data_IF_678245565118
#
_entry.id   IF_678245565118
#
_cell.length_a   1.000
_cell.length_b   1.000
_cell.length_c   1.000
_cell.angle_alpha   90.00
_cell.angle_beta   90.00
_cell.angle_gamma   90.00
#
_symmetry.space_group_name_H-M   'P 1'
#
loop_
_entity.id
_entity.type
_entity.pdbx_description
1 polymer ?
#
# COMPACT_ATOMS: atom_id res chain seq x y z
N UNK A 1 -7.57 14.36 7.49
CA UNK A 1 -7.61 15.53 6.36
C UNK A 1 -7.47 14.75 4.95
N UNK A 2 -8.35 14.65 4.46
CA UNK A 2 -7.53 14.38 3.03
C UNK A 2 -7.48 15.46 2.13
N UNK A 3 -5.92 15.14 1.74
CA UNK A 3 -5.10 16.00 1.18
C UNK A 3 -5.76 16.03 0.02
N UNK A 4 -6.80 16.74 -1.04
CA UNK A 4 -6.81 16.91 -2.59
C UNK A 4 -5.63 17.61 -3.02
N UNK A 5 -4.90 17.15 -4.07
CA UNK A 5 -3.71 17.30 -4.83
C UNK A 5 -4.21 18.84 -5.25
N UNK A 6 -3.53 20.05 -5.08
CA UNK A 6 -3.46 21.38 -5.35
C UNK A 6 -3.40 21.55 -6.64
N UNK A 7 -4.59 21.52 -7.23
CA UNK A 7 -4.44 22.17 -8.79
C UNK A 7 -4.40 23.12 -9.13
N UNK A 8 -2.90 22.95 -9.72
CA UNK A 8 -2.32 24.86 -10.05
C UNK A 8 -2.63 24.38 -11.43
N UNK A 9 -3.28 23.26 -12.26
CA UNK A 9 -3.24 22.80 -13.60
C UNK A 9 -4.00 22.77 -14.19
N UNK A 10 -6.31 23.18 -13.45
CA UNK A 10 -6.71 22.79 -13.67
C UNK A 10 -7.37 22.92 -15.12
N UNK A 11 -6.87 24.55 -15.82
CA UNK A 11 -7.06 25.43 -16.74
C UNK A 11 -6.82 24.50 -17.97
N UNK A 12 -5.84 23.53 -18.24
CA UNK A 12 -4.27 22.67 -18.69
C UNK A 12 -6.07 21.29 -19.00
N UNK A 13 -5.40 20.60 -17.86
CA UNK A 13 -6.88 19.95 -18.58
C UNK A 13 -7.99 19.88 -18.67
N UNK A 14 -8.34 20.89 -18.64
CA UNK A 14 -10.32 21.35 -19.38
C UNK A 14 -9.79 21.90 -20.66
N UNK A 15 -8.69 21.56 -21.29
CA UNK A 15 -8.34 22.17 -22.46
C UNK A 15 -8.15 21.29 -23.12
N UNK A 16 -7.40 20.37 -22.46
CA UNK A 16 -6.96 18.81 -23.29
C UNK A 16 -8.26 17.82 -22.67
N UNK A 17 -9.23 18.10 -22.35
CA UNK A 17 -10.41 17.37 -22.23
C UNK A 17 -11.49 18.02 -23.37
N UNK A 18 -11.33 19.38 -23.82
CA UNK A 18 -11.94 19.78 -25.14
C UNK A 18 -11.17 19.24 -26.07
N UNK A 19 -10.00 18.99 -26.48
CA UNK A 19 -9.41 18.56 -27.77
C UNK A 19 -9.58 17.21 -27.99
N UNK A 20 -10.18 16.19 -26.79
CA UNK A 20 -10.56 14.99 -27.14
C UNK A 20 -11.63 14.66 -28.12
N UNK A 21 -11.60 13.84 -29.06
CA UNK A 21 -12.62 13.85 -30.17
C UNK A 21 -13.55 13.29 -28.83
N UNK A 22 -13.03 12.14 -28.25
CA UNK A 22 -14.15 11.30 -27.57
C UNK A 22 -14.87 11.46 -26.10
N UNK A 23 -14.14 12.48 -25.72
CA UNK A 23 -14.48 13.21 -24.51
C UNK A 23 -15.58 14.56 -24.77
N UNK A 24 -15.34 14.99 -26.03
CA UNK A 24 -15.46 16.20 -26.39
C UNK A 24 -17.39 15.72 -26.72
N UNK A 25 -17.69 14.49 -27.64
CA UNK A 25 -18.56 13.98 -27.76
C UNK A 25 -20.04 13.65 -27.02
N UNK A 26 -18.97 13.33 -25.62
CA UNK A 26 -19.52 12.85 -24.32
C UNK A 26 -20.16 14.51 -23.83
N UNK A 27 -19.32 15.24 -23.69
CA UNK A 27 -19.93 16.66 -23.60
C UNK A 27 -20.87 17.17 -23.87
N UNK A 28 -20.82 17.36 -25.11
CA UNK A 28 -21.84 17.62 -26.22
C UNK A 28 -23.31 17.20 -26.21
N UNK A 29 -23.16 15.40 -26.07
CA UNK A 29 -23.90 14.89 -25.75
C UNK A 29 -24.95 15.15 -24.36
N UNK A 30 -24.16 15.10 -22.99
CA UNK A 30 -24.40 15.61 -22.03
C UNK A 30 -25.04 17.24 -21.77
N UNK A 31 -24.74 18.58 -22.69
CA UNK A 31 -25.34 19.34 -23.22
C UNK A 31 -27.06 19.45 -23.31
N UNK A 32 -26.53 18.68 -24.41
CA UNK A 32 -28.19 18.22 -24.60
C UNK A 32 -29.02 17.77 -24.08
N UNK A 33 -28.74 16.25 -23.68
CA UNK A 33 -29.55 15.74 -22.38
C UNK A 33 -28.67 15.35 -21.77
N UNK A 34 -28.69 15.54 -19.93
CA UNK A 34 -27.85 15.25 -19.03
C UNK A 34 -27.91 13.72 -18.70
N UNK A 35 -28.70 13.07 -19.20
CA UNK A 35 -29.15 11.57 -19.45
C UNK A 35 -28.47 10.75 -20.22
N UNK A 36 -27.73 11.70 -21.17
CA UNK A 36 -27.36 10.80 -22.43
C UNK A 36 -26.50 10.09 -22.20
N UNK A 37 -25.52 10.10 -21.59
CA UNK A 37 -24.79 8.96 -20.96
C UNK A 37 -24.06 8.50 -19.64
N UNK A 38 -24.73 7.89 -19.77
CA UNK A 38 -24.89 6.90 -18.20
C UNK A 38 -23.85 6.78 -17.55
N UNK A 39 -23.90 7.52 -15.92
CA UNK A 39 -22.73 7.68 -15.54
C UNK A 39 -21.84 8.96 -15.47
N UNK A 40 -21.97 9.24 -16.43
CA UNK A 40 -21.20 10.80 -16.81
C UNK A 40 -22.25 11.82 -16.28
N UNK A 41 -21.33 12.94 -15.92
CA UNK A 41 -21.85 13.98 -15.39
C UNK A 41 -21.36 15.15 -15.83
N UNK A 42 -21.55 16.87 -15.92
CA UNK A 42 -21.19 17.85 -16.49
C UNK A 42 -21.35 19.00 -14.99
N UNK A 43 -20.14 19.03 -14.56
CA UNK A 43 -20.36 20.01 -13.44
C UNK A 43 -19.64 21.28 -13.61
N UNK A 44 -19.88 22.86 -13.50
CA UNK A 44 -19.06 23.57 -13.79
C UNK A 44 -17.89 23.61 -14.88
N UNK A 45 -18.49 22.58 -16.24
CA UNK A 45 -17.40 22.67 -17.21
C UNK A 45 -16.47 21.64 -16.91
N UNK A 46 -16.76 20.87 -15.51
CA UNK A 46 -15.88 19.77 -15.62
C UNK A 46 -16.60 18.14 -15.74
N UNK A 47 -15.70 17.18 -16.65
CA UNK A 47 -16.67 16.51 -16.91
C UNK A 47 -16.30 15.09 -15.49
N UNK A 48 -16.95 13.90 -15.07
CA UNK A 48 -17.15 13.30 -14.06
C UNK A 48 -17.90 11.77 -14.65
N UNK A 49 -16.99 11.09 -14.29
CA UNK A 49 -17.51 9.54 -14.56
C UNK A 49 -17.70 8.86 -12.96
N UNK A 50 -18.89 8.91 -12.77
CA UNK A 50 -19.51 8.08 -10.94
C UNK A 50 -19.02 8.91 -10.07
N UNK A 51 -18.76 10.07 -10.35
CA UNK A 51 -18.68 11.05 -9.44
C UNK A 51 -16.64 11.03 -9.16
N UNK A 52 -16.19 10.88 -10.21
CA UNK A 52 -14.94 10.56 -10.26
C UNK A 52 -14.17 11.14 -11.43
N UNK A 53 -13.16 12.17 -11.31
CA UNK A 53 -12.27 13.35 -12.33
C UNK A 53 -12.39 12.58 -13.32
N UNK A 54 -12.75 12.94 -14.74
CA UNK A 54 -12.16 12.54 -16.07
C UNK A 54 -10.82 13.33 -16.71
N UNK A 55 -9.97 12.23 -16.64
CA UNK A 55 -8.75 12.63 -17.34
C UNK A 55 -8.43 11.55 -18.57
N UNK A 56 -8.41 12.99 -20.03
CA UNK A 56 -7.98 12.12 -21.10
C UNK A 56 -7.09 11.35 -21.18
N UNK A 57 -7.27 10.23 -21.67
CA UNK A 57 -6.15 9.19 -21.65
C UNK A 57 -4.64 9.40 -22.13
N UNK A 58 -4.48 10.14 -22.93
CA UNK A 58 -3.26 10.57 -23.34
C UNK A 58 -2.45 11.75 -22.73
N UNK A 59 -3.08 12.03 -21.53
CA UNK A 59 -2.77 13.15 -20.43
C UNK A 59 -1.77 13.51 -19.65
N UNK A 60 -0.42 14.45 -20.48
CA UNK A 60 0.74 14.21 -19.72
C UNK A 60 0.55 13.75 -17.94
N UNK A 61 -0.42 14.45 -17.42
CA UNK A 61 -0.52 14.68 -15.74
C UNK A 61 -0.69 13.00 -15.26
N UNK A 62 -0.82 12.19 -16.07
CA UNK A 62 -1.51 10.72 -15.49
C UNK A 62 0.28 10.12 -15.14
N UNK A 63 1.31 10.90 -15.69
CA UNK A 63 2.13 10.08 -15.42
C UNK A 63 3.04 10.79 -13.78
N UNK A 64 2.70 11.67 -13.96
CA UNK A 64 2.82 12.50 -12.43
C UNK A 64 1.41 11.70 -11.55
N UNK A 65 0.36 11.54 -12.27
CA UNK A 65 -0.33 11.02 -10.62
C UNK A 65 -0.03 9.59 -10.59
N UNK A 66 0.27 9.07 -11.68
CA UNK A 66 0.98 7.57 -11.09
C UNK A 66 2.05 7.57 -10.42
N UNK A 67 2.92 8.12 -10.75
CA UNK A 67 3.93 9.16 -9.35
C UNK A 67 3.64 9.30 -8.26
N UNK A 68 2.14 9.95 -8.26
CA UNK A 68 2.24 10.75 -6.45
C UNK A 68 1.70 9.46 -5.94
N UNK A 69 0.67 9.13 -6.89
CA UNK A 69 0.18 7.49 -5.90
C UNK A 69 0.84 6.65 -5.35
N UNK A 70 1.66 6.03 -6.10
CA UNK A 70 2.67 4.89 -6.33
C UNK A 70 3.88 5.03 -5.07
N UNK A 71 4.68 6.12 -6.05
CA UNK A 71 6.63 6.23 -5.37
C UNK A 71 6.38 7.35 -4.12
N UNK A 72 5.08 8.00 -3.84
CA UNK A 72 5.21 8.98 -2.28
C UNK A 72 5.25 7.55 -1.33
N UNK A 73 5.42 8.20 -0.53
CA UNK A 73 5.41 7.65 1.10
C UNK A 73 4.39 7.44 0.98
N UNK A 74 3.12 7.94 0.86
CA UNK A 74 1.66 7.38 1.07
C UNK A 74 1.12 6.35 0.13
N UNK A 75 2.05 6.34 -1.18
CA UNK A 75 1.88 5.53 -1.77
C UNK A 75 2.52 4.07 -1.80
N UNK A 76 3.92 4.43 -1.33
CA UNK A 76 4.25 3.14 -0.58
C UNK A 76 4.46 2.01 -1.49
N UNK A 77 5.05 2.18 -2.66
CA UNK A 77 5.60 1.04 -4.08
C UNK A 77 4.49 0.15 -4.14
N UNK A 78 3.12 0.31 -3.28
CA UNK A 78 1.79 -0.80 -3.24
C UNK A 78 1.89 -1.23 -4.93
N UNK A 79 1.41 -2.49 -4.60
CA UNK A 79 1.15 -3.21 -5.84
C UNK A 79 -0.38 -2.64 -6.72
N UNK A 80 -0.21 -2.87 -8.03
CA UNK A 80 -1.49 -2.32 -8.96
C UNK A 80 -2.87 -1.91 -8.82
N UNK A 81 -3.04 -3.37 -7.72
CA UNK A 81 -4.72 -3.15 -7.48
C UNK A 81 -5.38 -2.38 -6.46
N UNK A 82 -3.80 -2.30 -5.54
CA UNK A 82 -3.64 -1.28 -4.68
C UNK A 82 -3.72 0.37 -4.92
N UNK A 83 -2.92 0.53 -5.32
CA UNK A 83 -2.58 1.91 -6.24
C UNK A 83 -3.79 1.66 -7.08
N UNK A 84 -4.29 1.35 -7.80
CA UNK A 84 -5.49 1.54 -8.48
C UNK A 84 -6.69 1.46 -8.28
N UNK A 85 -6.57 0.85 -6.81
CA UNK A 85 -8.21 1.69 -5.74
C UNK A 85 -7.86 3.05 -5.43
N UNK A 86 -6.59 3.01 -4.70
CA UNK A 86 -6.92 4.53 -4.31
C UNK A 86 -6.67 5.61 -5.35
N UNK A 87 -6.48 4.83 -7.19
CA UNK A 87 -6.41 6.44 -7.12
C UNK A 87 -8.06 6.42 -8.00
N UNK A 88 -8.41 5.51 -8.41
CA UNK A 88 -9.92 4.95 -8.61
C UNK A 88 -11.04 5.64 -7.81
N UNK A 89 -10.70 5.74 -6.48
CA UNK A 89 -11.49 6.99 -5.52
C UNK A 89 -11.97 8.13 -5.98
N UNK A 90 -10.97 8.99 -6.95
CA UNK A 90 -11.29 10.31 -7.40
C UNK A 90 -11.11 10.65 -8.54
N UNK A 91 -10.37 9.26 -9.22
CA UNK A 91 -10.03 9.41 -10.82
C UNK A 91 -10.44 8.76 -11.65
N UNK A 92 -10.41 9.07 -12.91
CA UNK A 92 -11.15 8.19 -13.91
C UNK A 92 -10.42 8.45 -15.41
N UNK A 93 -9.69 7.60 -15.98
CA UNK A 93 -9.75 7.57 -17.66
C UNK A 93 -9.86 6.37 -18.25
N UNK A 94 -10.23 6.24 -19.54
CA UNK A 94 -10.34 5.41 -20.39
C UNK A 94 -8.80 4.62 -20.07
N UNK A 95 -8.96 3.03 -19.98
CA UNK A 95 -7.80 2.33 -19.71
C UNK A 95 -7.04 2.29 -18.35
N UNK A 96 -7.50 3.21 -17.66
CA UNK A 96 -6.77 3.34 -15.76
C UNK A 96 -6.15 2.26 -15.63
N UNK A 97 -6.72 0.87 -14.95
CA UNK A 97 -6.13 -0.27 -14.90
C UNK A 97 -4.85 -0.54 -15.70
N UNK A 98 -5.17 -0.53 -16.59
CA UNK A 98 -4.10 -1.17 -17.95
C UNK A 98 -2.71 -0.06 -17.44
N UNK A 99 -2.84 1.20 -17.48
CA UNK A 99 -2.18 2.09 -17.36
C UNK A 99 -1.51 2.14 -16.13
N UNK A 100 -1.87 1.61 -15.06
CA UNK A 100 -1.58 1.64 -13.25
C UNK A 100 -0.72 0.13 -13.63
N UNK A 101 -1.11 -0.63 -13.98
CA UNK A 101 -0.33 -2.27 -14.22
C UNK A 101 0.67 -1.81 -14.77
N UNK A 102 0.92 -1.43 -15.88
CA UNK A 102 2.45 -1.05 -16.92
C UNK A 102 3.06 -0.59 -16.00
N UNK A 103 2.61 1.01 -15.19
CA UNK A 103 3.99 1.44 -14.68
C UNK A 103 4.38 1.03 -13.08
N UNK A 104 3.31 -0.10 -12.54
CA UNK A 104 4.08 -0.39 -11.66
C UNK A 104 4.61 -1.98 -11.92
N UNK A 105 4.93 -2.44 -12.79
CA UNK A 105 5.33 -3.11 -14.01
C UNK A 105 6.32 -2.95 -14.37
N UNK A 106 6.72 -1.60 -14.61
CA UNK A 106 8.44 -0.90 -15.09
C UNK A 106 8.98 -0.22 -13.44
N UNK A 107 8.40 -0.38 -12.36
CA UNK A 107 8.42 0.47 -11.16
C UNK A 107 10.33 -0.32 -10.86
N UNK A 108 11.24 0.44 -11.34
CA UNK A 108 12.40 -0.41 -11.15
C UNK A 108 12.72 -0.67 -9.52
N UNK A 109 12.61 0.03 -8.68
CA UNK A 109 12.11 -0.13 -7.01
C UNK A 109 11.95 -1.46 -6.79
N UNK A 110 10.20 -1.77 -7.15
CA UNK A 110 9.83 -2.57 -7.32
C UNK A 110 9.69 -3.69 -7.48
N UNK A 111 10.70 -3.80 -9.15
CA UNK A 111 11.45 -5.19 -9.25
C UNK A 111 12.47 -5.75 -8.78
N UNK A 112 13.48 -4.60 -8.13
CA UNK A 112 14.32 -4.72 -7.29
C UNK A 112 14.58 -5.55 -5.90
N UNK A 113 13.28 -5.02 -5.36
CA UNK A 113 12.97 -5.77 -4.32
C UNK A 113 12.13 -6.86 -4.07
N UNK A 114 11.74 -7.30 -5.47
CA UNK A 114 10.53 -8.77 -5.67
C UNK A 114 11.55 -9.89 -5.73
N UNK A 115 11.59 -9.93 -4.22
CA UNK A 115 12.04 -12.25 -3.66
C UNK A 115 10.90 -12.60 -5.06
N UNK A 116 11.72 -13.69 -5.95
CA UNK A 116 11.27 -14.68 -6.62
C UNK A 116 10.34 -15.22 -5.18
N UNK A 117 9.13 -15.35 -5.60
CA UNK A 117 8.08 -16.68 -4.88
C UNK A 117 8.86 -18.17 -5.26
N UNK A 118 9.00 -18.50 -4.20
CA UNK A 118 9.23 -19.62 -4.00
C UNK A 118 8.27 -20.29 -3.53
N UNK A 119 7.52 -21.62 -4.89
CA UNK A 119 6.15 -22.57 -4.37
C UNK A 119 5.97 -22.60 -3.00
N UNK A 120 4.68 -22.33 -2.43
CA UNK A 120 4.20 -22.70 -1.26
C UNK A 120 4.34 -24.23 -1.02
N UNK A 121 5.36 -24.19 0.25
CA UNK A 121 5.24 -25.55 0.90
C UNK A 121 4.51 -26.08 1.44
N UNK A 122 3.64 -26.83 0.29
CA UNK A 122 2.35 -27.55 1.11
C UNK A 122 1.09 -26.50 1.50
N UNK A 123 0.24 -27.24 1.36
CA UNK A 123 -1.27 -26.84 1.80
C UNK A 123 -0.83 -26.07 3.72
N UNK A 124 -1.59 -24.95 3.55
CA UNK A 124 -1.42 -24.16 5.25
C UNK A 124 -2.51 -24.99 5.69
N UNK A 125 -2.07 -25.40 7.57
CA UNK A 125 -3.06 -25.72 8.45
C UNK A 125 -3.06 -24.28 9.17
N UNK A 126 -4.19 -24.13 9.33
CA UNK A 126 -5.24 -22.70 9.84
C UNK A 126 -4.69 -23.25 11.78
N UNK A 127 -4.26 -22.34 12.17
CA UNK A 127 -4.20 -22.04 13.47
C UNK A 127 -5.38 -22.10 13.73
N UNK A 128 -5.89 -22.25 15.15
CA UNK A 128 -7.12 -22.49 15.48
C UNK A 128 -7.54 -20.51 16.06
N UNK A 129 -8.79 -20.05 15.45
CA UNK A 129 -8.44 -18.35 15.48
C UNK A 129 -8.90 -18.07 16.99
N UNK A 130 -8.03 -17.46 17.26
CA UNK A 130 -8.34 -16.85 19.03
C UNK A 130 -9.89 -16.19 18.92
N UNK A 131 -10.50 -16.96 19.68
CA UNK A 131 -11.76 -16.41 20.05
C UNK A 131 -12.49 -15.08 20.63
N UNK A 132 -11.26 -14.72 21.47
CA UNK A 132 -11.10 -13.17 22.22
C UNK A 132 -10.19 -12.75 21.22
N UNK A 133 -10.31 -11.17 21.08
CA UNK A 133 -9.69 -10.23 20.22
C UNK A 133 -8.63 -9.64 21.45
N UNK A 134 -7.38 -9.81 20.94
CA UNK A 134 -5.78 -9.38 21.48
C UNK A 134 -5.12 -10.42 22.53
N UNK A 135 -6.05 -11.36 22.69
CA UNK A 135 -5.42 -12.86 23.43
C UNK A 135 -3.93 -13.17 22.92
N UNK A 136 -3.72 -13.07 21.71
CA UNK A 136 -2.81 -13.83 20.90
C UNK A 136 -2.20 -12.73 20.16
N UNK A 137 -0.55 -12.22 20.08
CA UNK A 137 -0.26 -11.45 19.36
C UNK A 137 1.04 -12.02 18.67
N UNK A 138 1.33 -12.15 17.44
CA UNK A 138 2.39 -12.28 16.60
C UNK A 138 3.67 -10.73 16.33
N UNK A 139 4.45 -11.10 16.72
CA UNK A 139 5.85 -10.09 16.66
C UNK A 139 6.92 -10.54 15.96
N UNK A 140 7.58 -9.48 15.21
CA UNK A 140 8.34 -9.69 14.21
C UNK A 140 9.53 -8.45 14.05
N UNK A 141 10.30 -8.60 13.59
CA UNK A 141 11.98 -8.20 13.54
C UNK A 141 12.19 -7.71 12.23
N UNK A 142 11.85 -6.46 11.42
CA UNK A 142 12.78 -6.34 10.07
C UNK A 142 14.12 -5.99 10.69
N UNK A 143 14.56 -7.08 10.72
CA UNK A 143 16.55 -6.74 10.15
C UNK A 143 17.18 -6.18 9.31
N UNK A 144 18.48 -5.91 9.26
CA UNK A 144 19.12 -5.13 8.04
C UNK A 144 19.17 -4.38 7.21
N UNK A 145 18.33 -3.44 8.11
CA UNK A 145 18.10 -1.94 7.05
C UNK A 145 19.33 -1.11 7.65
N UNK A 146 19.73 -0.07 6.64
CA UNK A 146 20.46 1.08 6.51
C UNK A 146 20.14 1.70 7.52
N UNK A 147 21.38 1.89 8.51
CA UNK A 147 21.40 3.31 9.82
C UNK A 147 20.29 4.13 9.24
N UNK A 148 19.82 4.86 10.11
CA UNK A 148 18.91 5.78 10.17
C UNK A 148 18.64 6.48 11.39
N UNK A 149 18.88 7.45 12.29
CA UNK A 149 19.11 8.07 13.49
C UNK A 149 19.28 7.57 14.58
N UNK A 150 20.69 6.34 14.02
CA UNK A 150 20.60 5.25 15.33
C UNK A 150 20.33 3.67 15.50
N UNK A 151 19.02 3.89 14.35
CA UNK A 151 18.12 2.52 14.40
C UNK A 151 18.81 1.79 12.72
N UNK A 152 18.35 0.53 13.29
CA UNK A 152 18.94 -0.77 12.15
C UNK A 152 18.28 -1.38 12.19
N UNK A 153 16.89 -1.83 12.63
CA UNK A 153 15.81 -2.32 12.78
C UNK A 153 14.37 -1.19 13.31
N UNK A 154 13.37 -2.34 13.00
CA UNK A 154 12.18 -2.12 13.00
C UNK A 154 11.50 -3.32 14.31
N UNK A 155 11.30 -2.96 15.18
CA UNK A 155 10.03 -3.27 15.90
C UNK A 155 8.58 -3.20 15.87
N UNK A 156 7.63 -3.96 15.64
CA UNK A 156 6.32 -3.27 15.31
C UNK A 156 5.65 -3.92 16.48
N UNK A 157 5.79 -2.95 17.72
CA UNK A 157 5.00 -3.29 18.85
C UNK A 157 3.86 -2.07 19.28
N UNK A 158 3.06 -1.42 18.19
CA UNK A 158 1.83 -0.74 18.84
C UNK A 158 1.12 -1.08 19.51
N UNK A 159 1.08 -2.30 20.14
CA UNK A 159 0.07 -3.24 20.62
C UNK A 159 -0.31 -2.91 22.25
N UNK A 160 0.86 -2.60 22.87
CA UNK A 160 0.50 -2.77 24.33
C UNK A 160 0.10 -1.16 24.73
N UNK A 161 0.03 -0.29 24.09
CA UNK A 161 0.03 1.05 24.15
C UNK A 161 -1.14 1.47 23.89
N UNK A 162 -1.72 0.53 23.02
CA UNK A 162 -3.14 0.61 22.70
C UNK A 162 -3.96 -0.32 22.77
N UNK A 163 -3.96 -1.70 23.27
CA UNK A 163 -4.63 -2.38 23.81
C UNK A 163 -4.70 -3.06 24.39
N UNK A 164 -3.46 -2.80 25.76
CA UNK A 164 -3.03 -3.73 26.60
C UNK A 164 -2.10 -4.71 27.03
N UNK A 165 -1.69 -5.68 27.42
CA UNK A 165 -0.82 -6.52 27.66
C UNK A 165 -1.64 -7.47 26.99
N UNK A 166 -1.02 -8.46 25.95
CA UNK A 166 -1.42 -9.70 25.25
C UNK A 166 -1.32 -11.21 26.23
N UNK A 167 -2.21 -11.87 26.55
CA UNK A 167 -1.96 -13.32 27.16
C UNK A 167 -0.95 -13.70 26.27
N UNK A 168 -1.00 -13.72 25.33
CA UNK A 168 0.46 -14.61 24.55
C UNK A 168 1.57 -13.65 23.44
N UNK A 169 2.52 -13.94 23.07
CA UNK A 169 3.41 -13.20 22.54
C UNK A 169 4.02 -14.75 21.56
N UNK A 170 3.46 -14.55 20.53
CA UNK A 170 3.78 -15.38 19.11
C UNK A 170 5.31 -15.11 18.34
N UNK A 171 5.98 -15.36 18.49
CA UNK A 171 7.61 -15.10 17.67
C UNK A 171 8.47 -16.02 17.20
N UNK A 172 9.04 -15.97 15.65
CA UNK A 172 9.73 -16.37 15.52
C UNK A 172 11.12 -16.73 16.56
N UNK A 173 11.64 -17.51 15.90
CA UNK A 173 13.22 -18.08 16.43
C UNK A 173 14.39 -17.18 16.40
N UNK A 174 13.94 -15.61 16.30
CA UNK A 174 15.13 -14.85 15.90
C UNK A 174 16.29 -15.11 17.06
N UNK A 175 18.14 -15.01 16.70
CA UNK A 175 18.13 -14.48 17.43
C UNK A 175 18.21 -13.71 18.64
N UNK A 176 17.35 -12.48 18.16
CA UNK A 176 17.12 -11.29 19.31
C UNK A 176 16.08 -11.52 20.14
N UNK A 177 15.00 -12.20 19.62
CA UNK A 177 13.90 -12.97 20.58
C UNK A 177 14.24 -14.15 21.50
N UNK A 178 15.38 -14.77 21.17
CA UNK A 178 15.92 -16.26 21.84
C UNK A 178 17.20 -15.48 22.98
N UNK A 179 17.60 -14.15 22.89
CA UNK A 179 18.21 -13.99 23.64
C UNK A 179 18.17 -13.60 25.26
N UNK A 180 18.42 -13.50 26.08
CA UNK A 180 18.26 -13.86 27.34
C UNK A 180 17.63 -12.82 28.15
N UNK A 181 17.78 -11.26 27.42
CA UNK A 181 17.05 -10.30 27.53
C UNK A 181 15.45 -10.31 27.21
N UNK A 182 15.02 -10.55 26.14
CA UNK A 182 13.25 -10.76 25.46
C UNK A 182 12.95 -12.39 26.12
N UNK A 183 13.40 -13.33 26.55
CA UNK A 183 13.70 -14.64 27.19
C UNK A 183 13.13 -14.20 28.64
N UNK A 184 13.63 -13.06 29.25
CA UNK A 184 13.19 -12.51 30.55
C UNK A 184 12.05 -11.41 30.63
N UNK A 185 12.51 -10.67 29.72
CA UNK A 185 11.17 -9.99 29.65
C UNK A 185 9.82 -10.30 29.30
N UNK A 186 9.36 -10.97 28.47
CA UNK A 186 8.34 -11.77 27.95
C UNK A 186 8.07 -13.48 28.32
N UNK A 187 8.75 -13.55 29.98
CA UNK A 187 8.83 -15.35 30.25
C UNK A 187 7.74 -15.93 30.59
N UNK A 188 6.88 -15.37 31.02
CA UNK A 188 5.16 -15.53 31.02
C UNK A 188 4.62 -15.89 29.99
N UNK A 189 4.89 -15.13 28.44
CA UNK A 189 3.97 -14.56 27.10
C UNK A 189 4.67 -15.24 26.16
N UNK A 190 5.62 -15.06 26.22
CA UNK A 190 6.60 -15.83 25.11
C UNK A 190 6.45 -17.43 24.70
N UNK A 191 5.43 -17.60 23.12
CA UNK A 191 5.48 -18.54 22.67
C UNK A 191 6.36 -18.67 21.72
N UNK A 192 7.43 -19.70 21.05
CA UNK A 192 7.91 -20.14 20.51
C UNK A 192 7.44 -20.59 19.16
N UNK A 193 7.60 -20.50 17.73
CA UNK A 193 6.89 -21.02 16.66
C UNK A 193 8.18 -22.09 16.84
N UNK A 194 7.68 -23.84 15.93
CA UNK A 194 8.29 -25.05 15.77
C UNK A 194 9.60 -24.42 14.59
N UNK A 195 10.11 -25.04 14.33
CA UNK A 195 11.24 -24.97 13.45
C UNK A 195 10.68 -25.66 11.72
N UNK A 196 9.91 -26.40 11.98
CA UNK A 196 9.05 -27.36 10.81
C UNK A 196 8.02 -27.04 10.19
N UNK A 197 7.10 -25.79 11.04
CA UNK A 197 6.08 -25.39 10.65
C UNK A 197 5.89 -23.88 10.02
N UNK A 198 6.06 -23.82 8.72
CA UNK A 198 6.03 -22.40 7.76
C UNK A 198 4.35 -22.02 7.82
N UNK A 199 3.63 -23.36 8.10
CA UNK A 199 2.56 -23.08 7.76
C UNK A 199 1.62 -22.39 9.27
N UNK A 200 1.91 -22.45 10.19
CA UNK A 200 1.55 -21.79 11.41
C UNK A 200 1.06 -20.48 11.49
N UNK A 201 2.46 -19.59 10.55
CA UNK A 201 2.51 -18.17 10.42
C UNK A 201 1.91 -17.86 9.15
N UNK A 202 1.09 -18.07 8.52
CA UNK A 202 0.84 -17.68 6.94
C UNK A 202 -0.24 -16.53 6.64
N UNK A 203 -0.89 -15.89 7.72
CA UNK A 203 -1.47 -14.89 7.67
C UNK A 203 -0.57 -13.59 8.42
N UNK A 204 0.21 -13.59 9.24
CA UNK A 204 0.83 -12.69 9.73
C UNK A 204 2.28 -12.79 8.52
N UNK A 205 2.51 -13.94 8.13
CA UNK A 205 3.80 -13.79 7.23
C UNK A 205 3.10 -13.14 5.78
N UNK A 206 2.17 -12.89 5.42
CA UNK A 206 1.58 -12.11 4.46
C UNK A 206 1.66 -10.82 4.72
N UNK A 207 1.12 -10.44 5.65
CA UNK A 207 1.23 -9.23 6.32
C UNK A 207 3.04 -8.17 7.00
N UNK A 208 3.54 -9.45 7.45
CA UNK A 208 4.88 -8.96 7.12
C UNK A 208 5.62 -9.52 5.88
N UNK A 209 5.53 -10.49 5.02
CA UNK A 209 6.22 -9.79 3.56
C UNK A 209 5.58 -8.80 3.11
N UNK A 210 4.30 -8.44 2.79
CA UNK A 210 3.46 -6.80 2.51
C UNK A 210 4.41 -5.64 3.37
N UNK A 211 4.71 -5.86 4.66
CA UNK A 211 5.22 -4.77 5.51
C UNK A 211 6.47 -4.90 5.19
N UNK A 212 7.32 -5.66 4.93
CA UNK A 212 8.73 -5.64 4.54
C UNK A 212 9.10 -5.02 3.01
N UNK A 213 8.02 -5.35 1.94
CA UNK A 213 8.27 -5.15 0.65
C UNK A 213 7.84 -3.56 0.65
N UNK A 214 6.93 -3.12 1.46
CA UNK A 214 6.61 -1.63 1.78
C UNK A 214 8.35 -1.29 1.84
N UNK A 215 8.65 -1.27 3.82
CA UNK A 215 9.95 -0.79 4.19
C UNK A 215 11.16 -0.98 3.07
N UNK A 216 11.25 -1.84 2.42
CA UNK A 216 12.62 -2.59 1.77
C UNK A 216 12.36 -1.40 0.37
N UNK A 217 11.41 -0.90 -0.34
CA UNK A 217 11.12 -0.33 -1.51
C UNK A 217 10.98 1.08 -1.04
N UNK A 218 10.68 1.57 0.54
CA UNK A 218 10.90 2.73 0.78
C UNK A 218 11.90 3.02 1.68
N UNK A 219 13.37 2.67 1.93
CA UNK A 219 13.93 2.35 2.39
C UNK A 219 15.18 2.28 1.41
N UNK A 220 14.88 1.70 -0.01
CA UNK A 220 15.78 2.05 -1.21
C UNK A 220 15.67 3.20 -1.55
N UNK A 221 14.55 3.71 -2.06
CA UNK A 221 14.33 5.26 -2.46
C UNK A 221 14.70 5.93 -1.77
N UNK A 222 14.88 6.20 -0.58
CA UNK A 222 14.94 6.96 0.91
C UNK A 222 15.81 6.55 2.29
N UNK A 223 16.97 5.98 1.93
CA UNK A 223 17.71 5.12 3.39
C UNK A 223 18.15 5.66 4.08
N UNK A 224 18.07 7.22 4.33
CA UNK A 224 18.77 7.67 5.32
C UNK A 224 17.16 8.36 6.23
N UNK A 225 16.10 8.28 5.70
CA UNK A 225 15.02 9.35 6.26
C UNK A 225 13.83 8.13 6.70
N UNK A 226 14.28 7.19 6.74
CA UNK A 226 13.08 6.05 6.87
C UNK A 226 12.39 6.05 8.41
N UNK A 227 13.01 6.25 8.94
CA UNK A 227 12.90 6.78 10.91
C UNK A 227 11.69 7.65 11.07
N UNK A 228 11.97 9.05 9.67
CA UNK A 228 10.86 10.01 10.27
C UNK A 228 9.42 9.86 9.89
N UNK A 229 9.11 8.25 8.84
CA UNK A 229 8.00 8.06 8.71
C UNK A 229 7.27 6.92 9.33
N UNK A 230 8.07 6.67 10.25
CA UNK A 230 7.32 5.47 10.89
C UNK A 230 6.88 6.35 12.29
N UNK A 231 5.59 6.47 12.26
CA UNK A 231 5.17 6.85 13.40
C UNK A 231 5.46 5.93 14.95
N UNK A 232 6.34 6.83 15.64
CA UNK A 232 6.36 6.15 17.06
C UNK A 232 5.23 6.67 17.93
#
# INVERSE_FOLDING_TARGET
>A
MRSYPIWQQGGQLQQEVLQDPVLQHIIEALKSDPNAKPGFSLKGGILFYKNRLVIPAKSAIINDLLKEFHSSPSGGHSGYLRTYRRMAGTLYWQGMMKSVQEFVKACDTCQRQKYAATTPNGLLQPLPIPVLVWSEISMDFITNLPKSNGFEAVLVAEIVRLHGVPESILSDRDPLFVSIFWKELFKLMLKMSSAYHPQMDGQTEVINRCLEAYLRCFIADQPKAWAHWIPW
#
